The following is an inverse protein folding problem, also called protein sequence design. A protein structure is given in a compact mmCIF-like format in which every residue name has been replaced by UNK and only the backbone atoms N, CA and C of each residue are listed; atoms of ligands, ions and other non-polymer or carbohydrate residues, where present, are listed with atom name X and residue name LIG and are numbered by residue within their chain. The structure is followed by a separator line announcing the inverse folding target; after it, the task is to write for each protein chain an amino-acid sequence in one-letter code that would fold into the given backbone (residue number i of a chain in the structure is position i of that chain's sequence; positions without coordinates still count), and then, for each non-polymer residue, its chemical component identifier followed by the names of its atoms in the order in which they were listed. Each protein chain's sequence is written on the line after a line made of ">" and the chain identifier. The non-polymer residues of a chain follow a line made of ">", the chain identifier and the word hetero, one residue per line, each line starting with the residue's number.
data_IF_237815463183
#
_entry.id   IF_237815463183
#
_cell.length_a   1.000
_cell.length_b   1.000
_cell.length_c   1.000
_cell.angle_alpha   90.00
_cell.angle_beta   90.00
_cell.angle_gamma   90.00
#
_symmetry.space_group_name_H-M   'P 1'
#
loop_
_entity.id
_entity.type
_entity.pdbx_description
1 polymer ?
#
# COMPACT_ATOMS: atom_id res chain seq x y z
N UNK A 1 -14.04 -14.51 -13.06
CA UNK A 1 -12.94 -13.25 -13.00
C UNK A 1 -12.15 -13.26 -11.40
N UNK A 2 -11.02 -12.93 -11.82
CA UNK A 2 -10.23 -12.86 -10.90
C UNK A 2 -10.02 -11.51 -10.12
N UNK A 3 -9.25 -11.16 -9.53
CA UNK A 3 -9.05 -9.93 -8.32
C UNK A 3 -8.56 -8.89 -8.97
N UNK A 4 -7.09 -9.51 -10.32
CA UNK A 4 -6.63 -8.53 -11.28
C UNK A 4 -7.61 -8.23 -12.29
N UNK A 5 -8.12 -8.93 -12.61
CA UNK A 5 -9.39 -8.79 -13.76
C UNK A 5 -10.06 -7.16 -13.12
N UNK A 6 -10.65 -7.41 -11.74
CA UNK A 6 -11.40 -6.17 -11.55
C UNK A 6 -10.75 -4.90 -11.10
N UNK A 7 -9.50 -5.59 -10.55
CA UNK A 7 -8.78 -3.96 -10.21
C UNK A 7 -8.34 -3.44 -12.23
N UNK A 8 -8.03 -4.15 -12.65
CA UNK A 8 -7.92 -3.61 -14.06
C UNK A 8 -9.02 -2.92 -14.64
N UNK A 9 -10.60 -3.23 -14.41
CA UNK A 9 -11.89 -3.33 -15.23
C UNK A 9 -12.32 -1.80 -13.91
N UNK A 10 -11.51 -1.74 -12.95
CA UNK A 10 -11.88 -0.04 -12.15
C UNK A 10 -10.77 1.05 -12.40
N UNK A 11 -9.62 0.23 -12.59
CA UNK A 11 -8.61 1.70 -13.44
C UNK A 11 -9.14 2.39 -14.68
N UNK A 12 -9.61 1.21 -15.37
CA UNK A 12 -10.40 1.23 -16.96
C UNK A 12 -11.72 2.51 -17.01
N UNK A 13 -12.53 2.18 -16.26
CA UNK A 13 -13.34 3.07 -15.86
C UNK A 13 -13.45 4.77 -14.70
N UNK A 14 -11.98 4.44 -13.80
CA UNK A 14 -11.57 5.51 -12.89
C UNK A 14 -10.86 6.64 -14.14
N UNK A 15 -10.08 6.03 -15.02
CA UNK A 15 -9.74 6.72 -16.38
C UNK A 15 -10.62 7.56 -17.33
N UNK A 16 -11.84 6.69 -17.73
CA UNK A 16 -12.98 7.41 -18.32
C UNK A 16 -13.39 8.38 -17.56
N UNK A 17 -13.70 8.45 -16.38
CA UNK A 17 -14.32 9.51 -15.32
C UNK A 17 -13.47 10.68 -15.52
N UNK A 18 -12.30 10.08 -14.62
CA UNK A 18 -11.01 11.21 -14.38
C UNK A 18 -10.11 11.81 -15.03
N UNK A 19 -9.91 11.17 -16.21
CA UNK A 19 -8.85 11.55 -17.25
C UNK A 19 -7.57 10.89 -16.78
N UNK A 20 -6.33 11.84 -17.53
CA UNK A 20 -5.27 11.60 -16.86
C UNK A 20 -4.94 12.31 -15.81
N UNK A 21 -4.07 11.83 -14.92
CA UNK A 21 -4.26 12.13 -12.89
C UNK A 21 -2.70 12.38 -12.98
N UNK A 22 -2.13 13.51 -13.12
CA UNK A 22 -0.42 13.86 -12.71
C UNK A 22 -1.03 14.86 -11.42
N UNK A 23 -0.81 14.35 -10.44
CA UNK A 23 -0.67 15.01 -8.96
C UNK A 23 0.64 15.03 -8.52
N UNK A 24 0.77 15.82 -7.86
CA UNK A 24 2.11 15.51 -7.62
C UNK A 24 1.81 14.55 -6.15
N UNK A 25 3.11 14.23 -6.25
CA UNK A 25 3.19 12.63 -5.39
C UNK A 25 3.07 12.69 -4.11
N UNK A 26 2.87 13.77 -3.34
CA UNK A 26 2.96 14.75 -1.95
C UNK A 26 3.71 13.86 -0.87
N UNK A 27 4.60 13.47 -1.31
CA UNK A 27 5.76 12.70 -0.49
C UNK A 27 7.14 13.65 -0.10
N UNK A 28 7.94 13.66 0.40
CA UNK A 28 9.30 13.63 -0.05
C UNK A 28 9.61 14.48 1.58
N UNK A 29 10.52 15.58 1.42
CA UNK A 29 10.88 16.27 2.93
C UNK A 29 10.29 17.81 3.06
N UNK A 30 9.35 18.05 1.80
CA UNK A 30 9.27 19.89 0.94
C UNK A 30 7.88 19.40 1.57
N UNK A 31 6.93 18.09 1.47
CA UNK A 31 5.63 18.00 2.33
C UNK A 31 5.33 18.40 3.61
N UNK A 32 4.14 18.72 4.19
CA UNK A 32 4.33 19.04 5.71
C UNK A 32 4.64 17.63 6.77
N UNK A 33 3.92 16.31 5.71
CA UNK A 33 4.42 15.20 6.18
C UNK A 33 5.29 14.82 6.42
N UNK A 34 5.98 15.08 5.72
CA UNK A 34 7.90 14.82 5.12
C UNK A 34 8.85 15.66 6.15
N UNK A 35 8.39 17.06 6.30
CA UNK A 35 9.40 18.05 7.16
C UNK A 35 9.63 17.47 8.60
N UNK A 36 8.11 16.73 8.99
CA UNK A 36 8.65 16.64 10.50
C UNK A 36 9.45 14.79 10.80
N UNK A 37 10.27 14.14 10.03
CA UNK A 37 10.46 13.32 9.50
C UNK A 37 9.36 12.18 10.16
N UNK A 38 8.17 12.57 10.47
CA UNK A 38 6.65 11.58 10.45
C UNK A 38 6.64 10.75 10.22
N UNK A 39 6.58 10.80 8.54
CA UNK A 39 6.68 9.93 7.83
C UNK A 39 7.34 8.85 7.98
N UNK A 40 8.96 9.11 8.13
CA UNK A 40 9.64 7.96 7.93
C UNK A 40 9.88 7.48 9.30
N UNK A 41 9.52 7.84 10.90
CA UNK A 41 8.85 7.20 12.10
C UNK A 41 8.40 5.98 12.29
N UNK A 42 7.17 6.53 11.54
CA UNK A 42 5.55 5.46 11.15
C UNK A 42 6.41 4.70 10.39
N UNK A 43 6.82 4.74 9.33
CA UNK A 43 6.99 3.91 7.83
C UNK A 43 8.02 2.85 8.86
N UNK A 44 9.20 3.13 9.92
CA UNK A 44 10.16 2.15 10.51
C UNK A 44 9.50 1.59 11.79
N UNK A 45 8.36 2.16 12.64
CA UNK A 45 7.65 1.56 13.55
C UNK A 45 6.72 0.61 12.68
N UNK A 46 5.91 0.65 11.41
CA UNK A 46 4.89 -0.30 11.04
C UNK A 46 6.08 -1.51 10.84
N UNK A 47 6.75 -1.26 9.88
CA UNK A 47 7.73 -2.30 9.17
C UNK A 47 8.23 -3.30 10.35
N UNK A 48 8.73 -2.61 11.48
CA UNK A 48 9.01 -2.83 12.42
C UNK A 48 8.09 -3.95 12.99
N UNK A 49 6.96 -3.48 13.44
CA UNK A 49 5.90 -4.32 13.90
C UNK A 49 5.60 -5.45 13.22
N UNK A 50 5.14 -5.32 11.95
CA UNK A 50 4.94 -6.36 10.89
C UNK A 50 6.14 -7.47 10.93
N UNK A 51 6.99 -7.07 10.66
CA UNK A 51 8.27 -7.80 11.06
C UNK A 51 8.25 -9.01 12.08
N UNK A 52 7.90 -8.36 13.27
CA UNK A 52 7.73 -8.66 14.32
C UNK A 52 6.76 -9.73 14.52
N UNK A 53 5.49 -9.47 14.23
CA UNK A 53 4.57 -10.40 14.23
C UNK A 53 4.42 -11.56 13.15
N UNK A 54 4.89 -10.96 11.29
CA UNK A 54 5.36 -12.35 10.80
C UNK A 54 6.15 -13.40 10.93
N UNK A 55 7.34 -13.15 11.99
CA UNK A 55 8.38 -13.90 13.01
C UNK A 55 7.64 -14.66 13.89
N UNK A 56 6.86 -14.37 14.56
CA UNK A 56 5.72 -14.94 15.28
C UNK A 56 4.59 -15.81 14.84
N UNK A 57 4.42 -15.85 13.20
CA UNK A 57 2.79 -16.14 12.72
C UNK A 57 1.92 -15.79 12.81
N UNK A 58 1.63 -14.06 13.50
CA UNK A 58 0.65 -13.50 14.14
C UNK A 58 0.24 -12.44 12.72
N UNK A 59 1.24 -12.43 11.98
CA UNK A 59 0.71 -11.07 11.33
C UNK A 59 -0.78 -11.11 10.26
N UNK A 60 -1.22 -10.09 10.49
CA UNK A 60 -2.16 -9.96 9.56
C UNK A 60 -2.11 -9.16 8.36
N UNK A 61 -3.27 -9.01 7.23
CA UNK A 61 -2.86 -8.65 6.19
C UNK A 61 -3.23 -7.24 6.62
N UNK A 62 -3.74 -6.57 7.65
CA UNK A 62 -3.52 -5.27 7.68
C UNK A 62 -2.23 -4.77 8.33
N UNK A 63 -1.34 -5.50 9.09
CA UNK A 63 -0.26 -5.15 9.38
C UNK A 63 1.02 -5.14 7.94
N UNK A 64 0.78 -6.13 7.07
CA UNK A 64 1.56 -6.16 5.93
C UNK A 64 0.60 -4.41 4.97
N UNK A 65 -0.08 -4.44 4.66
CA UNK A 65 -0.56 -3.25 4.02
C UNK A 65 -0.27 -1.80 4.72
N UNK A 66 -0.21 -2.00 5.78
CA UNK A 66 0.38 -0.83 6.82
C UNK A 66 1.44 -0.53 6.57
N UNK A 67 2.53 -1.41 6.63
CA UNK A 67 3.44 -1.34 6.33
C UNK A 67 4.35 -1.01 5.18
N UNK A 68 3.57 -1.31 4.26
CA UNK A 68 3.93 -1.30 2.75
C UNK A 68 3.20 0.24 2.50
N UNK A 69 2.04 0.91 3.11
CA UNK A 69 1.68 1.97 3.05
C UNK A 69 2.62 3.35 3.57
N UNK A 70 2.64 3.12 4.57
CA UNK A 70 3.29 3.98 5.54
C UNK A 70 4.68 3.68 4.93
N UNK A 71 5.49 2.79 4.57
CA UNK A 71 6.79 2.88 3.30
C UNK A 71 6.84 4.27 2.18
N UNK A 72 5.59 3.77 1.60
CA UNK A 72 5.37 4.97 0.30
C UNK A 72 5.20 5.59 0.81
N UNK A 73 4.59 6.37 1.70
CA UNK A 73 4.45 7.76 2.14
C UNK A 73 5.48 8.89 2.43
N UNK A 74 6.65 7.50 2.93
CA UNK A 74 8.23 7.89 3.57
C UNK A 74 9.45 8.43 2.23
N UNK A 75 8.36 7.89 1.08
CA UNK A 75 9.88 8.12 -0.20
C UNK A 75 9.54 9.25 -0.73
N UNK A 76 11.07 9.96 -0.59
CA UNK A 76 11.27 10.97 -1.32
C UNK A 76 12.16 10.87 -2.67
N UNK A 77 12.36 9.68 -3.21
CA UNK A 77 12.53 9.41 -4.29
C UNK A 77 12.00 8.17 -5.13
N UNK A 78 11.44 8.90 -6.33
CA UNK A 78 10.31 8.17 -7.15
C UNK A 78 10.48 7.09 -7.67
N UNK A 79 11.78 6.10 -7.66
CA UNK A 79 11.68 5.24 -8.09
C UNK A 79 11.41 4.31 -7.10
N UNK A 80 12.11 4.69 -5.77
CA UNK A 80 11.16 4.00 -4.65
C UNK A 80 9.95 3.69 -4.20
N UNK A 81 9.56 5.08 -4.46
CA UNK A 81 8.13 5.22 -4.11
C UNK A 81 6.98 4.45 -5.43
N UNK A 82 7.86 4.86 -6.41
CA UNK A 82 6.77 3.84 -7.20
C UNK A 82 7.31 2.23 -7.12
N UNK A 83 8.21 2.07 -6.31
CA UNK A 83 8.36 0.57 -6.23
C UNK A 83 7.75 0.01 -4.60
N UNK A 84 7.41 0.85 -3.70
CA UNK A 84 6.52 0.52 -2.87
C UNK A 84 5.24 0.26 -3.03
N UNK A 85 4.51 1.30 -4.33
CA UNK A 85 3.31 1.62 -4.25
C UNK A 85 2.92 0.84 -5.47
N UNK A 86 3.70 0.37 -5.68
CA UNK A 86 3.75 -1.48 -6.57
C UNK A 86 3.09 -2.87 -5.48
N UNK A 87 4.32 -2.72 -4.29
CA UNK A 87 4.09 -3.67 -3.01
C UNK A 87 2.73 -3.37 -2.57
N UNK A 88 2.10 -2.27 -1.85
CA UNK A 88 0.67 -1.73 -1.82
C UNK A 88 -0.24 -2.28 -2.45
N UNK A 89 -0.24 -2.15 -3.72
CA UNK A 89 -1.23 -3.11 -5.09
C UNK A 89 -0.56 -4.32 -4.85
N UNK A 90 0.20 -5.08 -4.85
CA UNK A 90 0.35 -7.03 -4.59
C UNK A 90 -0.27 -7.09 -3.81
N UNK A 91 -0.24 -6.37 -1.91
CA UNK A 91 -0.55 -6.70 -1.16
C UNK A 91 -2.14 -6.44 -0.86
N UNK A 92 -2.38 -5.21 -1.16
CA UNK A 92 -3.89 -5.52 -1.74
C UNK A 92 -4.87 -6.38 -2.03
N UNK A 93 -4.06 -6.80 -3.49
CA UNK A 93 -4.71 -7.98 -4.42
C UNK A 93 -4.61 -9.34 -3.43
N UNK A 94 -3.20 -9.67 -3.11
CA UNK A 94 -3.39 -10.61 -2.47
C UNK A 94 -4.42 -10.75 -1.09
N UNK A 95 -4.69 -10.02 -0.30
CA UNK A 95 -5.60 -10.13 0.75
C UNK A 95 -6.89 -9.77 0.69
N UNK A 96 -7.53 -8.96 -1.10
CA UNK A 96 -8.95 -9.53 -1.59
C UNK A 96 -8.95 -10.58 -1.92
N UNK A 97 -8.03 -11.19 -2.62
CA UNK A 97 -8.00 -12.75 -3.11
C UNK A 97 -8.60 -13.71 -2.16
N UNK A 98 -8.13 -13.49 -1.08
CA UNK A 98 -7.67 -14.15 0.28
C UNK A 98 -8.98 -13.98 0.70
N UNK A 99 -9.66 -13.49 0.72
CA UNK A 99 -11.12 -12.79 1.24
C UNK A 99 -11.73 -13.56 0.62
N UNK A 100 -11.80 -13.47 -0.59
CA UNK A 100 -12.60 -14.51 -2.10
C UNK A 100 -12.57 -15.91 -1.39
N UNK A 101 -11.13 -16.58 -1.53
CA UNK A 101 -10.86 -17.93 -1.17
C UNK A 101 -11.66 -18.51 0.49
N UNK A 102 -11.57 -17.49 1.09
CA UNK A 102 -13.17 -17.76 2.21
C UNK A 102 -14.18 -17.40 2.37
N UNK A 103 -14.93 -17.22 1.04
CA UNK A 103 -16.12 -16.90 0.25
C UNK A 103 -16.57 -16.02 1.40
N UNK A 104 -15.85 -14.63 1.70
CA UNK A 104 -15.93 -13.33 1.99
C UNK A 104 -16.21 -13.75 3.74
N UNK A 105 -15.77 -14.71 4.37
CA UNK A 105 -15.91 -14.94 6.02
C UNK A 105 -14.91 -13.88 6.21
N UNK A 106 -15.03 -13.57 7.54
CA UNK A 106 -13.89 -12.73 8.44
C UNK A 106 -12.87 -13.74 8.83
N UNK A 107 -11.70 -13.58 8.83
CA UNK A 107 -10.53 -14.38 9.66
C UNK A 107 -10.13 -13.81 10.65
#
# INVERSE_FOLDING_TARGET
>A
MSVIDDVTAARARQQALDGQQDYADGTGPEVLWGRTDIARHVAMHAQHECLGRLTQGRATWLDILHADTAEAFAQDDPAKLRAALIRVAVDAVAWAEAIDRRGGAPS
#
